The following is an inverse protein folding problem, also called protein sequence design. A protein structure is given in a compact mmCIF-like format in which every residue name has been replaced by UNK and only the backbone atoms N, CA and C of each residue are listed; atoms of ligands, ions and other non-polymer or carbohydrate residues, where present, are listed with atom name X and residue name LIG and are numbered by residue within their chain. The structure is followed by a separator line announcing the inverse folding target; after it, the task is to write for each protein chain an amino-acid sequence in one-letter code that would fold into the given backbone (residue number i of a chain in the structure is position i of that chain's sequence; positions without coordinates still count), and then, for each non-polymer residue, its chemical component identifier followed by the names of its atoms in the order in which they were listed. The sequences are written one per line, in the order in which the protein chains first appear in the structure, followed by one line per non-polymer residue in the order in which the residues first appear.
data_IF_675195200160
#
_entry.id   IF_675195200160
#
_cell.length_a   1.000
_cell.length_b   1.000
_cell.length_c   1.000
_cell.angle_alpha   90.00
_cell.angle_beta   90.00
_cell.angle_gamma   90.00
#
_symmetry.space_group_name_H-M   'P 1'
#
loop_
_entity.id
_entity.type
_entity.pdbx_description
1 polymer ?
#
# COMPACT_ATOMS: atom_id res chain seq x y z
N UNK A 1 -1.73 18.97 -2.50
CA UNK A 1 -0.54 18.53 -1.87
C UNK A 1 -0.69 17.64 -0.28
N UNK A 2 -0.93 16.42 -0.49
CA UNK A 2 -0.36 15.21 0.04
C UNK A 2 0.78 15.51 0.59
N UNK A 3 1.07 15.41 1.83
CA UNK A 3 2.12 15.36 3.29
C UNK A 3 2.24 13.91 3.42
N UNK A 4 3.37 13.28 2.75
CA UNK A 4 3.54 11.76 3.38
C UNK A 4 4.62 12.69 4.61
N UNK A 5 4.10 12.13 5.96
CA UNK A 5 5.09 12.10 6.99
C UNK A 5 5.33 10.42 7.15
N UNK A 6 7.00 10.35 7.17
CA UNK A 6 7.34 9.50 7.89
C UNK A 6 7.56 9.03 8.89
N UNK A 7 6.54 9.19 9.43
CA UNK A 7 6.50 8.53 11.35
C UNK A 7 6.96 7.39 11.10
N UNK A 8 8.01 7.00 11.24
CA UNK A 8 8.42 5.32 11.34
C UNK A 8 9.40 5.29 11.72
N UNK A 9 10.41 6.14 12.41
CA UNK A 9 11.61 5.33 12.64
C UNK A 9 12.10 4.13 13.55
N UNK A 10 12.75 3.83 12.99
CA UNK A 10 13.23 2.28 14.01
C UNK A 10 13.67 0.72 13.06
N UNK A 11 14.44 0.03 12.16
CA UNK A 11 15.98 0.25 12.51
C UNK A 11 16.22 -0.43 11.56
N UNK A 12 16.94 -0.07 10.61
CA UNK A 12 17.89 -0.81 9.51
C UNK A 12 19.60 -0.72 10.06
N UNK A 13 19.60 -1.82 10.97
CA UNK A 13 21.05 -1.94 11.34
C UNK A 13 22.03 -1.79 10.75
N UNK A 14 23.54 -0.81 11.24
CA UNK A 14 24.77 -0.06 11.21
C UNK A 14 25.32 -1.21 10.01
N UNK A 15 24.79 -1.95 9.10
CA UNK A 15 26.16 -2.85 8.31
C UNK A 15 25.15 -3.22 6.82
N UNK A 16 26.07 -1.39 6.25
CA UNK A 16 26.37 -1.84 4.63
C UNK A 16 25.36 -2.08 3.43
N UNK A 17 24.66 -3.13 3.82
CA UNK A 17 23.28 -3.40 2.10
C UNK A 17 22.17 -2.17 2.85
N UNK A 18 21.52 -1.34 1.99
CA UNK A 18 20.57 -0.85 1.86
C UNK A 18 19.11 -1.32 1.03
N UNK A 19 18.15 -2.08 1.72
CA UNK A 19 17.23 -2.54 0.79
C UNK A 19 16.63 -2.00 -0.29
N UNK A 20 16.64 -3.04 -1.58
CA UNK A 20 16.72 -2.58 -2.75
C UNK A 20 14.77 -2.13 -2.77
N UNK A 21 13.98 -2.95 -2.42
CA UNK A 21 12.73 -2.36 -2.37
C UNK A 21 11.82 -2.45 -0.71
N UNK A 22 11.27 -1.74 -0.63
CA UNK A 22 9.89 -1.87 0.78
C UNK A 22 9.24 -1.14 0.36
N UNK A 23 7.94 -1.97 1.15
CA UNK A 23 6.37 -2.19 0.96
C UNK A 23 5.65 -1.26 2.18
N UNK A 24 5.33 -0.20 1.80
CA UNK A 24 4.68 0.37 3.12
C UNK A 24 2.89 0.20 3.10
N UNK A 25 2.39 -0.33 3.72
CA UNK A 25 1.07 0.00 3.91
C UNK A 25 0.86 1.18 5.53
N UNK A 26 -0.04 1.98 4.64
CA UNK A 26 -0.57 2.57 5.52
C UNK A 26 -2.32 3.88 5.62
N UNK A 27 -2.71 4.24 6.49
CA UNK A 27 -4.02 4.58 6.86
C UNK A 27 -4.13 5.96 6.75
N UNK A 28 -5.18 6.45 6.19
CA UNK A 28 -5.33 8.07 6.59
C UNK A 28 -5.53 8.65 8.48
N UNK A 29 -5.19 9.35 8.71
CA UNK A 29 -4.84 9.93 9.80
C UNK A 29 -6.40 10.47 10.16
N UNK A 30 -6.74 10.16 10.93
CA UNK A 30 -8.25 10.39 11.04
C UNK A 30 -8.79 11.92 11.20
N UNK A 31 -7.61 12.21 12.29
CA UNK A 31 -7.23 14.22 12.10
C UNK A 31 -6.82 14.79 11.53
N UNK A 32 -6.56 14.33 10.34
CA UNK A 32 -5.27 14.89 9.51
C UNK A 32 -5.73 14.57 8.04
N UNK A 33 -6.85 15.13 7.55
CA UNK A 33 -7.17 14.53 5.52
C UNK A 33 -5.85 14.70 5.05
N UNK A 34 -4.94 15.09 5.23
CA UNK A 34 -3.66 15.36 4.18
C UNK A 34 -2.36 14.39 4.66
N UNK A 35 -2.61 13.40 5.59
CA UNK A 35 -1.89 12.72 6.22
C UNK A 35 -2.06 10.92 6.35
N UNK A 36 -0.99 10.33 5.75
CA UNK A 36 -1.25 8.78 6.08
C UNK A 36 -0.19 8.36 7.27
N UNK A 37 -0.76 7.69 7.63
CA UNK A 37 -0.08 7.18 8.83
C UNK A 37 0.63 5.85 8.17
N UNK A 38 2.24 5.67 8.24
CA UNK A 38 2.43 3.69 8.20
C UNK A 38 2.26 2.96 9.23
N UNK A 39 1.77 1.88 8.70
CA UNK A 39 1.56 1.24 10.02
C UNK A 39 2.55 -0.44 9.87
N UNK A 40 2.52 -0.74 8.66
CA UNK A 40 3.47 -1.53 8.50
C UNK A 40 4.34 -1.59 7.48
N UNK A 41 5.76 -2.43 7.29
CA UNK A 41 6.11 -2.13 6.35
C UNK A 41 7.15 -3.39 5.88
N UNK A 42 7.87 -3.74 4.95
CA UNK A 42 8.44 -5.23 4.52
C UNK A 42 9.51 -4.77 3.96
N UNK A 43 10.46 -5.65 3.89
CA UNK A 43 12.25 -4.85 3.45
C UNK A 43 12.34 -6.42 2.33
N UNK A 44 12.99 -6.08 1.43
CA UNK A 44 13.44 -7.65 0.67
C UNK A 44 14.86 -7.94 1.48
N UNK A 45 15.38 -7.16 2.46
CA UNK A 45 16.13 -7.71 3.18
C UNK A 45 16.09 -9.02 4.21
N UNK A 46 14.77 -8.73 4.84
CA UNK A 46 14.03 -9.59 5.83
C UNK A 46 13.09 -10.38 5.28
N UNK A 47 11.85 -9.79 4.21
CA UNK A 47 10.87 -10.33 4.02
C UNK A 47 11.09 -10.61 2.26
N UNK A 48 12.11 -10.76 1.58
CA UNK A 48 11.60 -11.18 0.35
C UNK A 48 10.63 -12.05 -0.14
N UNK A 49 10.07 -12.83 0.06
CA UNK A 49 8.88 -13.61 -0.38
C UNK A 49 7.50 -12.77 0.01
N UNK A 50 7.29 -11.71 0.76
CA UNK A 50 6.86 -10.97 1.10
C UNK A 50 6.66 -10.06 -0.13
N UNK A 51 7.78 -9.15 -0.76
CA UNK A 51 7.90 -8.28 -1.39
C UNK A 51 7.80 -8.82 -2.78
N UNK A 52 7.86 -9.74 -3.24
CA UNK A 52 8.08 -10.43 -4.34
C UNK A 52 6.25 -11.11 -4.97
N UNK A 53 5.83 -11.40 -3.49
CA UNK A 53 4.37 -11.96 -3.93
C UNK A 53 3.40 -10.62 -4.21
N UNK A 54 3.55 -9.52 -3.47
CA UNK A 54 2.70 -8.30 -3.71
C UNK A 54 3.40 -8.03 -5.13
N UNK A 55 4.84 -7.70 -5.00
CA UNK A 55 5.37 -7.17 -6.80
C UNK A 55 4.57 -8.37 -7.76
N UNK A 56 4.11 -9.68 -7.50
CA UNK A 56 3.15 -10.02 -8.93
C UNK A 56 2.06 -9.95 -9.04
N UNK A 57 1.56 -9.85 -7.73
CA UNK A 57 0.32 -9.39 -7.74
C UNK A 57 -0.15 -7.85 -8.35
N UNK A 58 0.39 -6.94 -7.93
CA UNK A 58 0.75 -5.33 -8.64
C UNK A 58 1.41 -5.58 -10.11
N UNK A 59 1.85 -6.76 -10.46
CA UNK A 59 2.18 -6.98 -12.20
C UNK A 59 1.06 -7.71 -12.90
N UNK A 60 -0.07 -8.76 -12.17
CA UNK A 60 -0.88 -8.99 -12.82
C UNK A 60 -2.30 -8.75 -12.56
N UNK A 61 -2.37 -7.65 -12.07
CA UNK A 61 -3.54 -6.75 -11.53
C UNK A 61 -4.35 -6.33 -12.67
N UNK A 62 -5.43 -7.07 -13.37
CA UNK A 62 -6.44 -6.86 -14.21
C UNK A 62 -7.21 -5.40 -14.45
N UNK A 63 -6.95 -4.66 -15.37
CA UNK A 63 -7.40 -3.05 -15.71
C UNK A 63 -8.71 -3.52 -15.63
N UNK A 64 -9.60 -2.49 -14.98
CA UNK A 64 -10.64 -2.31 -15.33
C UNK A 64 -11.44 -0.65 -15.73
N UNK A 65 -12.48 -0.72 -16.22
CA UNK A 65 -12.57 0.63 -17.02
C UNK A 65 -14.10 1.29 -15.95
N UNK A 66 -15.28 0.20 -15.40
CA UNK A 66 -15.89 0.59 -15.02
C UNK A 66 -15.96 0.72 -13.41
N UNK A 67 -15.74 1.70 -12.71
CA UNK A 67 -15.34 1.97 -10.98
C UNK A 67 -16.09 2.22 -10.49
N UNK A 68 -16.54 1.30 -9.12
CA UNK A 68 -17.77 2.08 -8.12
C UNK A 68 -16.60 1.75 -7.11
N UNK A 69 -15.99 3.19 -6.42
CA UNK A 69 -15.31 2.79 -5.42
C UNK A 69 -15.74 5.08 -5.19
N UNK A 70 -15.61 4.82 -3.93
CA UNK A 70 -15.35 6.34 -3.23
C UNK A 70 -13.75 6.36 -3.28
N UNK A 71 -13.54 7.51 -4.09
CA UNK A 71 -12.31 8.23 -4.60
C UNK A 71 -11.35 8.30 -3.36
N UNK A 72 -12.08 8.90 -2.32
CA UNK A 72 -11.74 10.19 -1.16
C UNK A 72 -11.57 8.81 0.04
N UNK A 73 -11.94 7.92 0.12
CA UNK A 73 -11.56 7.56 0.97
C UNK A 73 -11.31 5.80 0.84
N UNK A 74 -10.21 5.12 0.87
CA UNK A 74 -9.71 4.23 0.41
C UNK A 74 -9.53 3.57 1.64
N UNK A 75 -9.01 2.18 1.80
CA UNK A 75 -9.51 1.39 2.83
C UNK A 75 -7.67 1.73 3.26
N UNK A 76 -6.69 1.67 2.63
CA UNK A 76 -5.19 1.24 3.02
C UNK A 76 -4.63 2.04 1.61
N UNK A 77 -3.38 2.38 1.78
CA UNK A 77 -2.43 2.70 0.92
C UNK A 77 -1.09 2.08 0.80
N UNK A 78 -0.84 1.57 -0.14
CA UNK A 78 -0.14 0.94 -0.72
C UNK A 78 1.26 1.73 -1.32
N UNK A 79 2.21 1.41 -0.85
CA UNK A 79 3.80 2.46 -1.18
C UNK A 79 4.55 0.87 -1.71
N UNK A 80 5.17 0.99 -2.97
CA UNK A 80 6.62 0.95 -2.90
C UNK A 80 7.66 1.61 -3.49
N UNK A 81 8.79 1.32 -2.62
CA UNK A 81 10.23 2.34 -3.22
C UNK A 81 11.13 1.53 -2.99
N UNK A 82 12.11 1.89 -3.66
CA UNK A 82 13.54 1.43 -3.97
C UNK A 82 14.67 2.52 -2.90
N UNK A 83 14.70 2.47 -1.81
CA UNK A 83 15.89 2.77 -0.41
C UNK A 83 17.05 3.12 -1.43
N UNK A 84 17.85 1.66 -1.77
CA UNK A 84 18.62 1.19 -2.45
C UNK A 84 19.32 2.76 -3.32
N UNK A 85 17.56 3.09 -4.48
CA UNK A 85 17.63 4.29 -5.35
C UNK A 85 17.26 5.37 -4.67
N UNK A 86 16.55 5.42 -3.97
CA UNK A 86 15.96 7.02 -3.54
C UNK A 86 14.56 7.16 -4.29
N UNK A 87 14.44 5.97 -4.72
CA UNK A 87 12.97 6.58 -5.99
C UNK A 87 11.81 5.45 -5.27
N UNK A 88 10.46 6.51 -5.18
CA UNK A 88 9.14 5.50 -5.34
C UNK A 88 9.09 5.15 -6.68
N UNK A 89 8.17 4.05 -6.58
CA UNK A 89 7.96 3.06 -7.72
C UNK A 89 6.43 2.71 -7.65
N UNK A 90 5.75 2.29 -6.61
CA UNK A 90 4.26 2.48 -7.10
C UNK A 90 4.05 3.55 -5.48
N UNK A 91 2.93 4.03 -5.75
CA UNK A 91 1.89 4.71 -4.70
C UNK A 91 0.31 4.18 -4.98
N UNK A 92 -0.44 3.77 -4.56
CA UNK A 92 -1.69 3.01 -4.63
C UNK A 92 -2.70 2.96 -4.05
N UNK A 93 -4.07 3.75 -4.12
CA UNK A 93 -4.81 3.84 -2.72
C UNK A 93 -5.65 1.86 -3.03
N UNK A 94 -5.85 1.40 -2.02
CA UNK A 94 -6.53 0.20 -2.27
C UNK A 94 -7.96 0.22 -1.49
N UNK A 95 -9.11 -0.28 -2.53
CA UNK A 95 -10.42 -0.44 -1.89
C UNK A 95 -10.93 -1.75 -1.52
N UNK A 96 -10.94 -2.72 -0.69
CA UNK A 96 -11.12 -3.91 -0.85
C UNK A 96 -12.55 -4.02 -0.81
N UNK A 97 -13.04 -5.11 -1.29
CA UNK A 97 -14.51 -5.46 -1.46
C UNK A 97 -14.65 -6.85 -1.32
N UNK A 98 -15.95 -7.91 -1.49
CA UNK A 98 -16.39 -9.09 -0.65
C UNK A 98 -15.57 -9.83 -2.26
N UNK A 99 -15.07 -9.40 -3.20
CA UNK A 99 -14.80 -9.99 -4.07
C UNK A 99 -13.65 -10.23 -4.46
N UNK A 100 -12.42 -9.13 -3.72
CA UNK A 100 -11.53 -8.68 -3.88
C UNK A 100 -10.80 -7.21 -3.21
N UNK A 101 -9.99 -6.84 -4.09
CA UNK A 101 -9.68 -5.48 -4.11
C UNK A 101 -9.73 -5.04 -5.42
N UNK A 102 -9.79 -3.30 -5.50
CA UNK A 102 -9.87 -2.65 -6.48
C UNK A 102 -8.65 -1.42 -5.75
N UNK A 103 -7.44 -1.65 -6.51
CA UNK A 103 -6.16 -0.99 -6.85
C UNK A 103 -6.13 0.42 -8.17
N UNK A 104 -5.94 1.86 -7.00
CA UNK A 104 -6.27 2.89 -8.07
C UNK A 104 -4.85 3.62 -7.83
N UNK A 105 -5.40 4.83 -8.07
CA UNK A 105 -4.11 6.18 -8.15
C UNK A 105 -4.41 6.85 -6.54
N UNK A 106 -3.28 7.07 -5.88
CA UNK A 106 -3.57 8.33 -5.13
C UNK A 106 -4.33 9.19 -5.01
N UNK A 107 -5.82 9.79 -4.76
CA UNK A 107 -5.93 11.03 -5.16
C UNK A 107 -7.10 11.03 -6.03
N UNK A 108 -7.75 11.84 -6.56
CA UNK A 108 -8.99 12.41 -7.46
C UNK A 108 -8.40 12.55 -9.27
N UNK A 109 -6.98 11.92 -9.73
CA UNK A 109 -6.65 12.11 -11.28
C UNK A 109 -7.73 11.09 -11.82
N UNK A 110 -8.71 11.19 -12.45
CA UNK A 110 -9.71 10.67 -12.87
C UNK A 110 -9.00 9.83 -14.41
N UNK A 111 -7.76 10.35 -15.04
CA UNK A 111 -7.33 9.85 -15.89
C UNK A 111 -6.42 8.25 -15.83
N UNK A 112 -6.41 7.95 -14.62
CA UNK A 112 -5.25 7.23 -13.81
C UNK A 112 -6.34 5.93 -13.97
N UNK A 113 -5.57 4.87 -14.20
CA UNK A 113 -5.81 3.23 -14.59
C UNK A 113 -6.45 2.59 -13.64
N UNK A 114 -7.67 2.15 -13.07
CA UNK A 114 -8.03 1.73 -11.80
C UNK A 114 -7.60 0.02 -12.41
N UNK A 115 -7.43 -0.84 -11.08
CA UNK A 115 -7.09 -2.43 -11.60
C UNK A 115 -8.06 -2.90 -10.51
N UNK A 116 -8.10 -4.80 -11.27
CA UNK A 116 -9.05 -4.95 -10.01
C UNK A 116 -7.60 -6.59 -9.93
N UNK A 117 -8.14 -7.03 -8.32
CA UNK A 117 -7.13 -8.23 -7.49
C UNK A 117 -8.10 -9.24 -7.27
N UNK A 118 -7.90 -10.79 -6.94
CA UNK A 118 -9.44 -10.99 -6.63
C UNK A 118 -8.81 -11.43 -5.29
N UNK A 119 -10.12 -12.17 -4.54
CA UNK A 119 -10.26 -12.26 -3.14
C UNK A 119 -8.92 -12.94 -2.52
N UNK A 120 -8.64 -13.90 -3.20
CA UNK A 120 -7.10 -14.27 -2.45
C UNK A 120 -5.99 -13.05 -2.17
N UNK A 121 -5.84 -12.69 -3.19
CA UNK A 121 -4.49 -11.89 -3.15
C UNK A 121 -5.18 -10.41 -2.24
N UNK A 122 -6.12 -9.88 -2.51
CA UNK A 122 -6.92 -9.17 -1.46
C UNK A 122 -6.81 -9.59 0.06
N UNK A 123 -6.97 -10.75 0.27
CA UNK A 123 -7.13 -11.21 1.73
C UNK A 123 -5.77 -11.39 2.53
N UNK A 124 -4.94 -11.57 1.24
CA UNK A 124 -3.16 -11.63 1.62
C UNK A 124 -2.51 -10.17 1.79
N UNK A 125 -2.84 -9.21 0.96
CA UNK A 125 -3.07 -7.59 0.61
C UNK A 125 -3.45 -6.87 2.78
N UNK A 126 -4.79 -7.62 2.72
CA UNK A 126 -5.70 -7.44 4.23
C UNK A 126 -4.61 -8.25 5.35
N UNK A 127 -3.95 -9.08 5.03
CA UNK A 127 -3.12 -9.19 6.33
C UNK A 127 -1.77 -8.58 6.50
N UNK A 128 -1.29 -8.25 5.56
CA UNK A 128 0.32 -7.78 5.72
C UNK A 128 -0.11 -6.58 6.03
N UNK A 129 -1.38 -5.59 5.38
CA UNK A 129 -1.55 -4.60 5.60
C UNK A 129 -1.56 -4.63 7.14
N UNK A 130 -1.95 -5.49 8.12
CA UNK A 130 -2.60 -5.36 9.69
C UNK A 130 -4.24 -4.91 9.28
N UNK A 131 -5.03 -5.22 8.41
CA UNK A 131 -6.25 -4.59 8.25
C UNK A 131 -7.17 -4.21 9.46
N UNK A 132 -7.74 -5.53 9.65
CA UNK A 132 -8.76 -6.42 10.99
C UNK A 132 -8.22 -5.65 12.31
N UNK A 133 -7.07 -5.59 12.79
CA UNK A 133 -6.13 -5.18 13.98
C UNK A 133 -6.71 -3.76 13.76
N UNK A 134 -6.26 -2.88 12.95
CA UNK A 134 -6.66 -1.63 12.23
C UNK A 134 -8.11 -1.30 12.89
N UNK A 135 -8.80 -2.24 11.99
CA UNK A 135 -10.61 -1.59 12.40
C UNK A 135 -11.08 -1.39 13.49
N UNK A 136 -10.31 -2.62 14.21
CA UNK A 136 -10.93 -2.79 15.36
C UNK A 136 -9.99 -2.00 16.67
N UNK A 137 -8.96 -1.14 15.94
CA UNK A 137 -8.29 -0.07 17.08
C UNK A 137 -8.80 1.13 16.73
N UNK A 138 -9.96 1.19 15.78
CA UNK A 138 -10.38 2.69 15.27
C UNK A 138 -11.70 2.93 15.87
N UNK A 139 -12.36 1.33 16.43
CA UNK A 139 -13.76 1.82 16.94
C UNK A 139 -13.92 1.98 18.64
#
# INVERSE_FOLDING_TARGET
MLIMFTGGFFIGKANGDKASRVIEFGYQHPEQENRIDTKEMYSDIEHQSTIDNIMMILMAKEKITNVQVNSTQPDIYLTVKSPKKYVGLISSSVWFTDEGAIIGPVGEDQNDSYYRINKGEADYIKEKAGYDNYQNSSM
#
